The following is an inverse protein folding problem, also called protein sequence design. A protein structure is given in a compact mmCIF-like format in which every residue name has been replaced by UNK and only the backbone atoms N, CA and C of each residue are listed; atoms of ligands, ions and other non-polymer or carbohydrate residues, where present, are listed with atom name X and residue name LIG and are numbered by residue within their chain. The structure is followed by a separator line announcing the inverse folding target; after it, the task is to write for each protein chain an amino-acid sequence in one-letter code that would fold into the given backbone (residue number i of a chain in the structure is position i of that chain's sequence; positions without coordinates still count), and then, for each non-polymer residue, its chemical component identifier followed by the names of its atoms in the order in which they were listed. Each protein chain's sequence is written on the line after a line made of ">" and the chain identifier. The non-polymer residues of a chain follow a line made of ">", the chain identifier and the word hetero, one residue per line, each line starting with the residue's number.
data_IF_896234315912
#
_entry.id   IF_896234315912
#
_cell.length_a   1.000
_cell.length_b   1.000
_cell.length_c   1.000
_cell.angle_alpha   90.00
_cell.angle_beta   90.00
_cell.angle_gamma   90.00
#
_symmetry.space_group_name_H-M   'P 1'
#
loop_
_entity.id
_entity.type
_entity.pdbx_description
1 polymer ?
#
# COMPACT_ATOMS: atom_id res chain seq x y z
N UNK A 1 -6.74 11.99 16.55
CA UNK A 1 -5.80 12.45 16.30
C UNK A 1 -4.80 11.81 15.71
N UNK A 2 -4.97 11.33 14.68
CA UNK A 2 -3.59 10.23 14.00
C UNK A 2 -2.47 10.89 13.88
N UNK A 3 -1.28 10.58 14.40
CA UNK A 3 0.02 11.04 14.46
C UNK A 3 0.04 10.42 13.25
N UNK A 4 1.30 11.51 12.85
CA UNK A 4 1.93 11.16 10.83
C UNK A 4 2.35 9.97 11.17
N UNK A 5 2.04 9.74 9.96
CA UNK A 5 2.68 8.46 9.94
C UNK A 5 4.52 7.91 9.73
N UNK A 6 4.89 6.86 10.53
CA UNK A 6 6.11 7.20 11.13
C UNK A 6 6.52 5.72 10.81
N UNK A 7 7.87 5.77 10.15
CA UNK A 7 8.50 4.23 9.95
C UNK A 7 8.77 3.89 11.08
N UNK A 8 8.58 2.60 11.51
CA UNK A 8 9.02 2.02 13.22
C UNK A 8 10.28 1.02 12.87
N UNK A 9 9.55 -0.19 12.36
CA UNK A 9 10.63 -1.19 11.55
C UNK A 9 11.11 -1.12 10.25
N UNK A 10 12.05 -0.79 9.23
CA UNK A 10 12.56 -0.85 8.11
C UNK A 10 12.58 -2.11 7.43
N UNK A 11 13.14 -3.06 8.58
CA UNK A 11 12.88 -4.31 8.18
C UNK A 11 11.68 -5.18 7.97
N UNK A 12 10.71 -4.72 8.32
CA UNK A 12 9.23 -4.91 7.96
C UNK A 12 9.16 -5.47 5.94
N UNK A 13 9.94 -4.37 5.59
CA UNK A 13 9.58 -3.40 4.23
C UNK A 13 10.66 -4.76 3.66
N UNK A 14 9.75 -5.36 1.68
CA UNK A 14 10.06 -6.13 1.01
C UNK A 14 10.82 -5.61 -0.61
N UNK A 15 11.47 -5.04 -1.09
CA UNK A 15 11.71 -4.93 -2.42
C UNK A 15 10.68 -6.03 -3.54
N UNK A 16 9.98 -5.53 -4.19
CA UNK A 16 9.27 -5.76 -5.23
C UNK A 16 8.99 -4.83 -6.83
N UNK A 17 9.23 -5.67 -7.63
CA UNK A 17 9.01 -5.34 -9.25
C UNK A 17 7.56 -4.76 -9.43
N UNK A 18 7.99 -3.03 -10.07
CA UNK A 18 6.62 -2.81 -10.35
C UNK A 18 6.12 -3.31 -11.71
N UNK A 19 6.89 -3.80 -12.44
CA UNK A 19 6.21 -4.39 -13.86
C UNK A 19 5.83 -5.65 -13.62
N UNK A 20 6.34 -6.80 -12.75
CA UNK A 20 5.81 -7.99 -12.25
C UNK A 20 4.24 -7.32 -11.51
N UNK A 21 3.95 -6.73 -10.93
CA UNK A 21 2.82 -6.18 -10.02
C UNK A 21 2.15 -5.82 -11.10
N UNK A 22 2.39 -4.97 -11.78
CA UNK A 22 1.28 -4.89 -12.98
C UNK A 22 0.88 -5.37 -13.69
N UNK A 23 1.54 -6.24 -14.25
CA UNK A 23 1.97 -7.63 -15.33
C UNK A 23 0.75 -9.56 -14.73
N UNK A 24 1.21 -8.91 -13.37
CA UNK A 24 0.29 -10.18 -12.48
C UNK A 24 -0.96 -9.48 -12.15
N UNK A 25 -1.35 -8.34 -11.97
CA UNK A 25 -2.09 -7.93 -12.19
C UNK A 25 -3.53 -7.60 -13.59
N UNK A 26 -2.94 -8.05 -14.30
CA UNK A 26 -3.49 -8.18 -15.94
C UNK A 26 -3.83 -9.88 -15.76
N UNK A 27 -2.90 -10.77 -15.58
CA UNK A 27 -2.48 -12.02 -15.92
C UNK A 27 -3.28 -12.92 -15.24
N UNK A 28 -4.12 -12.50 -14.23
CA UNK A 28 -4.85 -12.56 -12.36
C UNK A 28 -6.20 -12.46 -12.95
N UNK A 29 -6.46 -11.12 -13.96
CA UNK A 29 -7.69 -10.74 -14.20
C UNK A 29 -8.32 -9.80 -12.98
N UNK A 30 -7.15 -9.01 -12.05
CA UNK A 30 -7.09 -8.26 -10.90
C UNK A 30 -6.93 -9.21 -9.21
N UNK A 31 -6.56 -10.34 -9.41
CA UNK A 31 -7.19 -11.16 -8.19
C UNK A 31 -5.51 -11.13 -7.53
N UNK A 32 -4.45 -10.93 -8.29
CA UNK A 32 -3.20 -10.34 -7.96
C UNK A 32 -3.03 -8.82 -6.80
N UNK A 33 -3.98 -8.18 -7.48
CA UNK A 33 -4.43 -6.93 -6.75
C UNK A 33 -4.65 -6.91 -5.13
N UNK A 34 -5.29 -7.83 -5.07
CA UNK A 34 -6.14 -8.57 -4.16
C UNK A 34 -4.72 -8.92 -3.14
N UNK A 35 -4.27 -9.83 -3.62
CA UNK A 35 -3.05 -10.15 -2.63
C UNK A 35 -2.14 -9.35 -2.81
N UNK A 36 -1.58 -8.57 -3.59
CA UNK A 36 -0.69 -7.08 -3.32
C UNK A 36 -1.27 -6.64 -2.50
N UNK A 37 -2.12 -5.81 -1.97
CA UNK A 37 -3.21 -5.04 -1.39
C UNK A 37 -2.98 -5.65 -0.07
N UNK A 38 -3.44 -7.28 0.08
CA UNK A 38 -2.87 -7.63 1.75
C UNK A 38 -1.39 -7.56 2.15
N UNK A 39 -0.58 -7.62 1.38
CA UNK A 39 1.04 -7.79 1.52
C UNK A 39 1.40 -6.59 1.57
N UNK A 40 1.14 -5.42 1.30
CA UNK A 40 1.27 -4.54 1.49
C UNK A 40 0.81 -3.83 2.55
N UNK A 41 -0.03 -3.97 2.93
CA UNK A 41 -1.40 -3.66 4.31
C UNK A 41 -0.07 -4.49 5.63
N UNK A 42 -0.43 -5.33 5.32
CA UNK A 42 0.68 -6.43 6.06
C UNK A 42 2.19 -5.64 7.02
N UNK A 43 2.84 -5.27 5.82
CA UNK A 43 3.99 -4.82 5.63
C UNK A 43 4.05 -3.20 6.61
N UNK A 44 3.22 -2.39 6.19
CA UNK A 44 2.76 -1.09 6.51
C UNK A 44 2.59 -1.08 8.20
N UNK A 45 1.42 -2.14 8.35
CA UNK A 45 0.89 -2.60 10.19
C UNK A 45 2.28 -2.76 10.61
N UNK A 46 3.59 -3.54 10.16
CA UNK A 46 4.68 -3.95 10.96
C UNK A 46 5.15 -3.03 11.27
N UNK A 47 6.03 -1.88 9.75
CA UNK A 47 6.64 -1.16 10.09
C UNK A 47 6.35 0.15 9.97
N UNK A 48 5.51 0.63 10.38
CA UNK A 48 4.82 1.57 10.33
C UNK A 48 4.36 2.12 11.81
N UNK A 49 4.07 2.78 12.13
CA UNK A 49 3.36 3.28 13.64
C UNK A 49 1.74 3.11 13.66
N UNK A 50 0.82 2.84 12.63
CA UNK A 50 0.22 2.61 12.35
C UNK A 50 -0.53 1.03 12.25
N UNK A 51 -2.10 1.21 13.21
CA UNK A 51 -2.45 -0.18 12.96
C UNK A 51 -3.44 -0.51 11.98
N UNK A 52 -3.05 -1.50 11.17
CA UNK A 52 -3.64 -1.80 10.19
C UNK A 52 -4.56 -2.95 9.94
N UNK A 53 -5.33 -2.97 10.14
CA UNK A 53 -6.31 -4.13 10.14
C UNK A 53 -6.16 -4.82 8.50
N UNK A 54 -5.57 -6.12 8.11
CA UNK A 54 -5.44 -6.40 7.32
C UNK A 54 -6.77 -6.73 6.66
N UNK A 55 -7.79 -6.76 6.57
CA UNK A 55 -9.06 -7.17 6.07
C UNK A 55 -9.24 -7.43 4.21
N UNK A 56 -9.06 -8.34 4.56
CA UNK A 56 -9.29 -8.64 2.84
C UNK A 56 -10.72 -8.43 2.00
N UNK A 57 -10.79 -7.05 1.45
CA UNK A 57 -11.89 -6.45 0.69
C UNK A 57 -12.21 -7.52 -0.59
N UNK A 58 -13.02 -8.75 0.00
CA UNK A 58 -13.76 -9.67 -1.53
C UNK A 58 -14.76 -8.82 -1.61
N UNK A 59 -15.29 -7.49 -0.63
CA UNK A 59 -16.81 -6.86 -1.00
C UNK A 59 -15.86 -5.28 -1.06
N UNK A 60 -16.71 -4.53 -2.03
CA UNK A 60 -16.33 -3.72 -2.61
C UNK A 60 -16.36 -1.91 -1.36
N UNK A 61 -16.95 -2.67 -0.61
CA UNK A 61 -17.15 -1.43 0.78
C UNK A 61 -15.87 -1.35 1.65
N UNK A 62 -15.58 -2.68 1.81
CA UNK A 62 -14.28 -2.96 2.04
C UNK A 62 -12.85 -2.74 2.15
N UNK A 63 -13.13 -2.88 0.74
CA UNK A 63 -11.85 -1.98 -0.43
C UNK A 63 -11.70 -0.45 -0.23
N UNK A 64 -12.57 0.39 0.18
CA UNK A 64 -11.82 1.82 0.63
C UNK A 64 -11.53 1.68 1.94
N UNK A 65 -11.92 1.26 2.85
CA UNK A 65 -11.42 1.12 4.31
C UNK A 65 -10.02 0.53 4.03
N UNK A 66 -10.03 -0.27 3.17
CA UNK A 66 -8.64 -0.75 3.27
C UNK A 66 -7.60 0.31 2.59
N UNK A 67 -7.96 0.64 1.47
CA UNK A 67 -7.29 1.85 0.65
C UNK A 67 -6.89 3.36 1.54
N UNK A 68 -7.82 4.18 2.23
CA UNK A 68 -7.67 4.55 3.37
C UNK A 68 -6.42 4.70 4.54
N UNK A 69 -6.80 3.16 4.71
CA UNK A 69 -5.33 2.55 5.93
C UNK A 69 -4.43 2.98 5.12
N UNK A 70 -4.02 2.52 4.38
CA UNK A 70 -3.25 1.72 3.23
C UNK A 70 -2.38 3.45 2.83
N UNK A 71 -3.31 3.91 2.42
CA UNK A 71 -3.01 5.65 2.20
C UNK A 71 -2.60 6.20 3.24
N UNK A 72 -3.05 6.39 4.28
CA UNK A 72 -2.58 7.13 5.44
C UNK A 72 -1.16 6.24 6.08
N UNK A 73 -1.13 4.82 5.86
CA UNK A 73 0.32 4.32 6.20
C UNK A 73 1.20 5.22 5.55
N UNK A 74 0.97 4.73 4.08
CA UNK A 74 1.82 4.63 2.81
C UNK A 74 2.81 6.66 3.00
N UNK A 75 2.28 7.41 3.85
CA UNK A 75 2.60 8.38 3.98
C UNK A 75 4.25 8.67 4.56
N UNK A 76 4.08 7.46 5.37
CA UNK A 76 5.41 6.75 6.12
C UNK A 76 6.60 7.15 5.61
N UNK A 77 6.31 6.25 4.10
CA UNK A 77 7.31 5.73 3.10
C UNK A 77 7.10 6.00 1.69
N UNK A 78 6.05 7.28 1.32
CA UNK A 78 6.05 7.99 0.18
C UNK A 78 6.08 9.79 0.68
N UNK A 79 6.61 10.59 -0.71
CA UNK A 79 6.83 11.80 0.00
C UNK A 79 5.15 12.68 -0.78
N UNK A 80 4.39 11.10 -0.93
CA UNK A 80 2.80 11.45 -1.00
C UNK A 80 1.64 11.92 -0.13
N UNK A 81 0.92 12.88 0.23
CA UNK A 81 0.12 13.15 1.00
C UNK A 81 -1.02 11.47 1.00
N UNK A 82 -1.51 11.10 2.20
CA UNK A 82 -3.24 9.86 1.93
C UNK A 82 -3.84 10.85 1.14
N UNK A 83 -4.14 11.65 0.88
CA UNK A 83 -5.68 11.86 0.21
C UNK A 83 -5.34 12.20 -1.33
N UNK A 84 -3.81 11.84 -1.66
CA UNK A 84 -3.38 12.05 -2.99
C UNK A 84 -3.70 10.61 -3.20
N UNK A 85 -2.96 9.87 -2.34
CA UNK A 85 -2.75 8.31 -2.60
C UNK A 85 -3.97 7.83 -2.66
N UNK A 86 -4.92 8.20 -1.71
CA UNK A 86 -6.41 7.44 -1.92
C UNK A 86 -7.06 8.34 -3.12
N UNK A 87 -6.86 9.43 -3.72
CA UNK A 87 -7.59 9.48 -4.53
C UNK A 87 -7.42 8.81 -5.83
N UNK A 88 -5.81 8.67 -6.15
CA UNK A 88 -5.31 7.74 -7.27
C UNK A 88 -5.67 6.65 -6.76
N UNK A 89 -6.00 6.09 -5.90
CA UNK A 89 -6.24 4.64 -5.30
C UNK A 89 -7.85 4.48 -6.04
N UNK A 90 -8.61 4.82 -5.87
CA UNK A 90 -9.85 5.15 -6.77
C UNK A 90 -9.73 5.78 -8.54
N UNK A 91 -8.99 5.98 -8.56
CA UNK A 91 -9.33 6.83 -10.50
C UNK A 91 -8.27 6.30 -10.92
N UNK A 92 -6.87 6.09 -10.45
CA UNK A 92 -5.69 5.86 -11.34
C UNK A 92 -4.74 4.49 -10.52
N UNK A 93 -5.54 3.78 -9.84
CA UNK A 93 -5.21 2.53 -9.01
C UNK A 93 -3.19 2.51 -9.47
N UNK A 94 -3.30 1.87 -10.95
CA UNK A 94 -1.87 1.69 -11.04
C UNK A 94 -1.11 2.84 -10.96
N UNK A 95 -0.68 4.45 -10.41
CA UNK A 95 -0.33 5.32 -9.94
C UNK A 95 -0.18 5.26 -8.56
N UNK A 96 -1.28 5.05 -7.77
CA UNK A 96 -1.06 4.86 -6.32
C UNK A 96 -0.20 3.67 -6.21
N UNK A 97 -0.37 2.65 -6.69
CA UNK A 97 0.56 1.31 -6.78
C UNK A 97 2.09 1.70 -6.75
N UNK A 98 2.31 2.29 -7.88
CA UNK A 98 3.31 2.49 -7.87
C UNK A 98 4.37 3.26 -7.18
N UNK A 99 3.63 4.41 -6.59
CA UNK A 99 4.51 5.03 -5.76
C UNK A 99 4.35 4.85 -4.45
N UNK A 100 3.56 3.41 -3.67
CA UNK A 100 3.39 2.89 -2.77
C UNK A 100 4.19 2.45 -2.46
N UNK A 101 4.38 1.09 -3.96
CA UNK A 101 5.68 0.05 -4.08
C UNK A 101 6.99 0.65 -4.26
N UNK A 102 7.16 1.74 -4.93
CA UNK A 102 8.38 2.54 -5.14
C UNK A 102 8.74 3.51 -3.69
N UNK A 103 8.11 4.00 -2.58
CA UNK A 103 8.40 4.27 -1.20
C UNK A 103 8.52 2.57 -0.31
N UNK A 104 7.86 1.66 -0.42
CA UNK A 104 8.55 0.49 0.25
C UNK A 104 9.67 -0.24 -0.30
N UNK A 105 10.07 0.08 -1.70
CA UNK A 105 11.51 -0.80 -1.31
C UNK A 105 12.80 0.48 -1.62
N UNK A 106 12.27 1.85 -0.90
CA UNK A 106 13.44 2.51 -0.93
C UNK A 106 13.51 2.75 1.05
N UNK A 107 12.42 2.55 1.60
CA UNK A 107 12.29 2.10 2.71
C UNK A 107 12.97 0.61 3.12
N UNK A 108 13.12 -0.32 2.41
CA UNK A 108 13.39 -1.55 2.49
C UNK A 108 14.99 -1.82 1.72
N UNK A 109 15.58 -0.24 0.96
CA UNK A 109 17.18 -0.25 1.10
C UNK A 109 18.02 0.54 2.29
N UNK A 110 17.33 0.93 3.22
CA UNK A 110 17.97 1.61 4.28
C UNK A 110 18.08 0.68 5.47
#
# INVERSE_FOLDING_TARGET
>A
MSGQAQITDASAFSKKSHGKQVLFSILTLGFYTIYWTYSTAKQLDRGTNQSLTPILAIIPVVNLISFWQISSAAEAVTDQGKTVLFVLFLFFAPLSWYWVQAGLNDAAAN
#
